data_IF_590746876990
#
_entry.id   IF_590746876990
#
_cell.length_a   1.000
_cell.length_b   1.000
_cell.length_c   1.000
_cell.angle_alpha   90.00
_cell.angle_beta   90.00
_cell.angle_gamma   90.00
#
_symmetry.space_group_name_H-M   'P 1'
#
loop_
_entity.id
_entity.type
_entity.pdbx_description
1 polymer ?
#
# COMPACT_ATOMS: atom_id res chain seq x y z
N UNK A 1 23.81 13.67 -7.74
CA UNK A 1 22.61 12.94 -7.65
C UNK A 1 22.81 11.41 -7.98
N UNK A 2 22.40 10.74 -6.65
CA UNK A 2 21.95 9.28 -6.78
C UNK A 2 20.76 9.33 -7.86
N UNK A 3 20.44 8.14 -9.00
CA UNK A 3 19.84 7.90 -9.92
C UNK A 3 18.54 7.00 -8.58
N UNK A 4 17.25 8.04 -8.76
CA UNK A 4 16.06 6.97 -7.52
C UNK A 4 15.98 5.97 -8.09
N UNK A 5 16.03 4.73 -7.77
CA UNK A 5 15.61 3.63 -8.39
C UNK A 5 14.04 4.10 -8.81
N UNK A 6 13.81 3.10 -10.21
CA UNK A 6 12.96 3.47 -10.89
C UNK A 6 11.70 1.84 -10.83
N UNK A 7 10.50 1.67 -9.79
CA UNK A 7 10.12 0.61 -9.58
C UNK A 7 8.37 0.30 -10.42
N UNK A 8 8.11 1.58 -10.69
CA UNK A 8 7.16 1.68 -11.74
C UNK A 8 7.54 2.52 -12.68
N UNK A 9 7.68 1.76 -14.24
CA UNK A 9 7.68 1.94 -15.34
C UNK A 9 6.67 3.58 -15.64
N UNK A 10 7.21 4.31 -16.71
CA UNK A 10 6.61 5.75 -17.03
C UNK A 10 5.35 5.06 -17.67
N UNK A 11 5.54 3.93 -18.49
CA UNK A 11 4.21 3.52 -19.43
C UNK A 11 2.96 2.29 -18.42
N UNK A 12 3.47 2.52 -17.37
CA UNK A 12 3.03 1.72 -16.65
C UNK A 12 1.16 1.92 -16.03
N UNK A 13 0.42 1.47 -16.37
CA UNK A 13 -1.02 1.62 -15.86
C UNK A 13 -1.47 2.21 -14.57
N UNK A 14 -0.19 1.81 -13.45
CA UNK A 14 -0.76 2.06 -12.33
C UNK A 14 -0.12 3.33 -12.58
N UNK A 15 0.28 4.22 -12.74
CA UNK A 15 0.66 5.08 -13.02
C UNK A 15 -0.60 6.42 -13.59
N UNK A 16 -1.46 5.81 -14.92
CA UNK A 16 -2.23 5.90 -15.83
C UNK A 16 -3.72 5.96 -14.68
N UNK A 17 -4.02 7.35 -13.95
CA UNK A 17 -5.54 7.44 -13.19
C UNK A 17 -6.47 7.40 -13.91
N UNK A 18 -6.89 6.59 -14.33
CA UNK A 18 -8.23 6.24 -14.62
C UNK A 18 -9.60 6.97 -13.90
N UNK A 19 -8.52 6.74 -12.49
CA UNK A 19 -8.87 7.43 -11.38
C UNK A 19 -9.54 8.61 -11.14
N UNK A 20 -9.76 9.64 -11.68
CA UNK A 20 -10.26 11.00 -11.88
C UNK A 20 -11.44 10.91 -11.32
N UNK A 21 -12.30 10.32 -11.85
CA UNK A 21 -13.85 10.04 -11.06
C UNK A 21 -13.97 9.41 -9.84
N UNK A 22 -12.67 8.58 -8.57
CA UNK A 22 -13.08 8.48 -7.93
C UNK A 22 -12.33 9.49 -6.71
N UNK A 23 -12.91 9.66 -5.39
CA UNK A 23 -12.55 10.74 -4.55
C UNK A 23 -11.17 10.49 -4.09
N UNK A 24 -10.64 10.07 -3.74
CA UNK A 24 -9.31 10.22 -3.54
C UNK A 24 -8.10 9.68 -4.30
N UNK A 25 -8.18 9.92 -5.95
CA UNK A 25 -7.42 9.95 -7.04
C UNK A 25 -6.44 10.90 -6.68
N UNK A 26 -5.14 10.72 -6.70
CA UNK A 26 -4.29 11.46 -6.47
C UNK A 26 -3.75 11.10 -7.54
N UNK A 27 -3.69 12.27 -8.93
CA UNK A 27 -2.24 11.51 -10.07
C UNK A 27 -0.91 11.96 -9.72
N UNK A 28 -0.34 10.78 -9.40
CA UNK A 28 1.23 11.44 -9.36
C UNK A 28 1.50 11.23 -11.18
N UNK A 29 3.05 12.22 -10.81
CA UNK A 29 3.85 12.58 -11.73
C UNK A 29 4.92 11.03 -11.92
N UNK A 30 5.43 10.43 -12.43
CA UNK A 30 6.05 9.45 -12.52
C UNK A 30 7.54 9.98 -11.57
N UNK A 31 7.88 10.93 -11.22
CA UNK A 31 9.34 11.24 -10.71
C UNK A 31 8.42 11.08 -9.06
N UNK A 32 7.56 11.48 -8.99
CA UNK A 32 6.92 11.64 -7.70
C UNK A 32 6.55 10.56 -7.01
N UNK A 33 5.96 9.74 -8.14
CA UNK A 33 5.50 8.19 -7.37
C UNK A 33 6.64 7.31 -7.10
N UNK A 34 7.86 7.81 -7.99
CA UNK A 34 9.07 6.75 -7.68
C UNK A 34 10.00 7.09 -6.52
N UNK A 35 9.81 8.38 -6.12
CA UNK A 35 10.53 9.08 -5.49
C UNK A 35 9.85 8.87 -3.88
N UNK A 36 7.94 8.58 -3.78
CA UNK A 36 7.81 8.59 -2.75
C UNK A 36 8.14 6.67 -2.81
N UNK A 37 7.84 5.52 -3.59
CA UNK A 37 7.97 4.68 -3.48
C UNK A 37 9.55 3.61 -2.69
N UNK A 38 10.58 4.85 -3.57
CA UNK A 38 12.02 4.83 -3.04
C UNK A 38 12.37 5.27 -1.47
N UNK A 39 11.58 6.47 -0.60
CA UNK A 39 11.82 6.95 0.61
C UNK A 39 11.18 5.94 1.32
N UNK A 40 9.80 5.25 1.37
CA UNK A 40 8.93 4.24 1.79
C UNK A 40 9.16 2.75 2.07
N UNK A 41 9.68 2.47 0.85
CA UNK A 41 9.92 1.15 0.66
C UNK A 41 11.16 0.29 0.46
N UNK A 42 11.98 1.03 -0.60
CA UNK A 42 13.27 0.84 -1.32
C UNK A 42 14.16 1.20 -0.20
N UNK A 43 14.26 2.24 0.77
CA UNK A 43 15.17 2.51 1.36
C UNK A 43 15.11 1.89 2.96
N UNK A 44 14.00 1.18 3.03
CA UNK A 44 13.49 0.27 4.18
C UNK A 44 12.88 -1.58 3.89
N UNK A 45 13.84 -1.90 2.74
CA UNK A 45 13.72 -2.88 2.07
C UNK A 45 13.95 -4.14 2.98
N UNK A 46 14.44 -3.85 4.27
CA UNK A 46 14.94 -5.29 5.04
C UNK A 46 12.91 -5.31 5.96
N UNK A 47 12.28 -4.13 5.91
CA UNK A 47 10.81 -4.73 6.02
C UNK A 47 9.38 -4.84 5.02
N UNK A 48 10.45 -4.79 3.88
CA UNK A 48 10.06 -5.57 2.37
C UNK A 48 10.31 -6.58 2.06
N UNK A 49 11.08 -6.73 1.28
CA UNK A 49 12.04 -8.41 1.12
C UNK A 49 11.59 -9.26 1.88
N UNK A 50 10.68 -10.60 1.24
CA UNK A 50 10.18 -11.78 1.76
C UNK A 50 9.85 -11.36 3.06
N UNK A 51 8.92 -10.46 2.98
CA UNK A 51 7.85 -9.64 4.06
C UNK A 51 6.22 -10.56 3.56
N UNK A 52 5.39 -10.67 4.06
CA UNK A 52 4.35 -10.78 4.30
C UNK A 52 3.45 -9.60 4.70
N UNK A 53 3.26 -8.61 3.82
CA UNK A 53 2.46 -7.32 4.05
C UNK A 53 1.22 -7.17 4.00
N UNK A 54 0.64 -6.39 5.11
CA UNK A 54 -1.10 -6.05 4.79
C UNK A 54 -0.86 -4.34 4.69
N UNK A 55 -1.73 -3.63 3.27
CA UNK A 55 -1.23 -2.45 3.02
C UNK A 55 -2.83 -2.08 2.91
N UNK A 56 -2.85 -1.11 4.23
CA UNK A 56 -4.22 -0.40 4.98
C UNK A 56 -4.61 1.03 3.69
N UNK A 57 -5.73 0.80 2.75
CA UNK A 57 -5.95 1.65 1.98
C UNK A 57 -5.31 1.73 1.21
N UNK A 58 -5.43 0.24 0.34
CA UNK A 58 -4.55 0.16 -0.74
C UNK A 58 -4.55 0.91 -2.00
N UNK A 59 -5.84 1.36 -2.14
CA UNK A 59 -6.55 2.19 -3.23
C UNK A 59 -6.47 0.85 -4.23
N UNK A 60 -5.71 1.31 -5.81
CA UNK A 60 -5.99 0.22 -6.50
C UNK A 60 -4.25 -0.64 -6.67
N UNK A 61 -3.78 -0.50 -5.25
CA UNK A 61 -2.14 -1.57 -4.85
C UNK A 61 -1.56 -0.68 -5.41
N UNK A 62 -1.51 0.13 -6.17
CA UNK A 62 0.15 0.31 -6.06
C UNK A 62 1.21 0.22 -5.67
N UNK A 63 1.19 0.25 -4.20
CA UNK A 63 2.13 -0.10 -3.32
C UNK A 63 2.55 -1.21 -3.08
N UNK A 64 1.19 -2.08 -2.60
CA UNK A 64 1.03 -2.96 -2.82
C UNK A 64 2.33 -4.30 -3.97
N UNK A 65 1.55 -3.38 -5.70
CA UNK A 65 2.47 -3.82 -6.41
C UNK A 65 3.59 -3.34 -6.38
N UNK A 66 4.33 -2.27 -6.06
CA UNK A 66 5.39 -2.25 -5.89
C UNK A 66 6.22 -2.48 -4.76
N UNK A 67 5.62 -3.45 -3.57
CA UNK A 67 6.43 -3.97 -2.67
C UNK A 67 6.67 -5.34 -2.98
N UNK A 68 5.83 -5.79 -3.76
CA UNK A 68 5.85 -7.25 -4.86
C UNK A 68 7.18 -6.85 -5.74
N UNK A 69 6.68 -5.64 -6.64
CA UNK A 69 9.00 -5.77 -7.29
C UNK A 69 9.22 -5.33 -6.64
N UNK A 70 9.88 -5.38 -5.43
CA UNK A 70 10.69 -4.96 -4.62
C UNK A 70 10.96 -6.36 -3.61
N UNK A 71 10.53 -7.63 -3.84
CA UNK A 71 10.52 -8.86 -3.70
C UNK A 71 9.59 -9.11 -2.12
N UNK A 72 8.64 -8.76 -1.67
CA UNK A 72 8.05 -8.86 -0.93
C UNK A 72 7.36 -10.33 -1.52
N UNK A 73 6.86 -11.04 0.03
CA UNK A 73 6.54 -12.57 0.16
C UNK A 73 4.48 -12.24 -0.63
N UNK A 74 4.25 -11.59 0.05
CA UNK A 74 2.84 -11.58 -0.74
C UNK A 74 2.16 -10.21 0.39
N UNK A 75 1.58 -9.83 -0.61
CA UNK A 75 0.89 -8.37 0.18
C UNK A 75 -0.86 -8.61 0.15
N UNK A 76 -1.39 -8.14 1.47
CA UNK A 76 -2.82 -8.35 1.57
C UNK A 76 -3.16 -6.56 1.32
N UNK A 77 -3.83 -6.16 0.20
CA UNK A 77 -4.23 -4.70 0.36
C UNK A 77 -5.68 -5.01 0.42
N UNK A 78 -6.31 -3.78 1.38
CA UNK A 78 -7.77 -3.49 1.78
C UNK A 78 -7.82 -1.99 1.47
N UNK A 79 -9.05 -2.14 0.78
CA UNK A 79 -9.47 -0.37 0.56
C UNK A 79 -11.09 -0.67 0.97
N UNK A 80 -11.82 0.58 1.33
CA UNK A 80 -13.29 0.66 1.00
C UNK A 80 -13.97 0.73 -0.49
N UNK A 81 -13.00 1.52 -1.39
CA UNK A 81 -14.14 1.99 -2.44
C UNK A 81 -13.42 0.25 -3.20
N UNK A 82 -15.01 0.02 -3.56
CA UNK A 82 -14.56 -1.25 -4.73
C UNK A 82 -14.43 -0.62 -5.47
N UNK A 83 -14.83 0.52 -6.46
CA UNK A 83 -14.03 0.47 -7.94
C UNK A 83 -12.47 0.08 -8.14
N UNK A 84 -12.06 1.19 -6.74
CA UNK A 84 -10.16 1.12 -6.97
C UNK A 84 -9.80 -0.55 -6.82
N UNK A 85 -10.22 -1.15 -5.68
CA UNK A 85 -10.13 -2.34 -5.79
C UNK A 85 -10.30 -3.45 -6.68
N UNK A 86 -11.31 -3.17 -7.53
CA UNK A 86 -11.85 -4.16 -8.87
C UNK A 86 -10.62 -3.65 -9.86
N UNK A 87 -10.10 -2.30 -9.95
CA UNK A 87 -9.31 -1.85 -10.92
C UNK A 87 -7.89 -2.70 -10.57
N UNK A 88 -7.53 -2.53 -9.36
CA UNK A 88 -6.73 -2.73 -8.78
C UNK A 88 -5.93 -4.25 -9.00
N UNK A 89 -7.23 -5.04 -8.84
CA UNK A 89 -7.05 -6.62 -9.65
C UNK A 89 -6.78 -6.66 -11.31
N UNK A 90 -7.45 -5.79 -11.80
CA UNK A 90 -7.24 -6.17 -13.37
C UNK A 90 -5.68 -5.36 -13.82
N UNK A 91 -5.25 -4.63 -12.67
CA UNK A 91 -3.83 -4.05 -12.79
C UNK A 91 -3.03 -5.22 -12.70
N UNK A 92 -3.14 -5.96 -11.73
CA UNK A 92 -2.08 -7.27 -11.06
C UNK A 92 -2.23 -8.24 -11.96
N UNK A 93 -3.46 -8.64 -12.44
CA UNK A 93 -3.78 -9.31 -13.53
C UNK A 93 -2.97 -9.23 -15.08
N UNK A 94 -3.26 -8.01 -15.42
CA UNK A 94 -2.45 -7.52 -16.57
C UNK A 94 -0.74 -7.48 -16.45
N UNK A 95 -0.31 -6.98 -15.24
CA UNK A 95 0.85 -7.30 -14.79
C UNK A 95 1.33 -8.83 -14.83
N UNK A 96 0.57 -10.03 -14.77
CA UNK A 96 0.42 -11.09 -14.79
C UNK A 96 1.65 -11.89 -13.38
N UNK A 97 0.78 -10.89 -12.29
CA UNK A 97 1.50 -11.15 -10.67
C UNK A 97 0.75 -12.56 -10.91
N UNK A 98 1.04 -13.58 -10.17
CA UNK A 98 0.83 -14.52 -9.39
C UNK A 98 -0.38 -14.44 -8.48
N UNK A 99 -1.35 -15.05 -8.84
CA UNK A 99 -2.58 -14.69 -7.89
C UNK A 99 -2.10 -15.28 -6.18
N UNK A 100 -1.37 -16.21 -5.85
CA UNK A 100 -0.78 -16.70 -4.67
C UNK A 100 0.32 -15.76 -4.15
N UNK A 101 0.45 -14.70 -4.67
CA UNK A 101 1.18 -13.57 -4.18
C UNK A 101 0.20 -12.01 -3.82
N UNK A 102 -0.65 -11.85 -3.96
CA UNK A 102 -1.51 -11.09 -3.48
C UNK A 102 -2.82 -11.36 -3.53
N UNK A 103 -3.81 -10.29 -2.45
CA UNK A 103 -5.24 -10.79 -2.44
C UNK A 103 -5.59 -9.01 -2.18
N UNK A 104 -6.50 -8.76 -3.24
CA UNK A 104 -6.78 -6.96 -3.07
C UNK A 104 -8.87 -7.08 -2.23
N UNK A 105 -9.00 -6.54 -1.08
CA UNK A 105 -10.32 -6.33 -0.93
C UNK A 105 -10.87 -5.69 -0.72
N UNK A 106 -12.23 -5.52 -0.53
CA UNK A 106 -13.25 -4.08 -0.28
C UNK A 106 -13.48 -4.87 1.59
N UNK A 107 -12.42 -3.64 2.06
CA UNK A 107 -12.92 -3.75 3.72
C UNK A 107 -12.48 -3.02 4.73
N UNK A 108 -13.36 -2.31 5.51
CA UNK A 108 -13.17 -1.62 6.41
C UNK A 108 -11.65 -1.95 7.21
N UNK A 109 -10.71 -0.62 7.75
CA UNK A 109 -9.87 -1.02 8.38
C UNK A 109 -10.00 -1.95 9.27
N UNK A 110 -10.64 -1.15 10.52
CA UNK A 110 -11.44 -1.79 12.04
C UNK A 110 -11.37 -2.71 11.70
N UNK A 111 -12.43 -3.10 10.87
CA UNK A 111 -13.30 -5.01 11.13
C UNK A 111 -12.03 -5.26 10.58
N UNK A 112 -11.00 -5.31 10.00
CA UNK A 112 -10.07 -6.23 8.94
C UNK A 112 -9.65 -6.37 10.09
N UNK A 113 -8.86 -5.25 10.55
CA UNK A 113 -7.83 -5.25 11.61
C UNK A 113 -8.34 -6.51 13.11
N UNK A 114 -9.14 -6.46 13.22
CA UNK A 114 -10.23 -6.34 14.55
C UNK A 114 -10.53 -8.29 14.20
N UNK A 115 -10.72 -8.46 13.00
CA UNK A 115 -10.49 -10.18 12.63
C UNK A 115 -9.39 -10.82 12.93
N UNK A 116 -7.78 -10.46 12.79
CA UNK A 116 -7.30 -10.61 12.57
C UNK A 116 -6.34 -11.10 13.70
N UNK A 117 -5.87 -12.73 13.89
CA UNK A 117 -4.81 -12.86 14.90
C UNK A 117 -3.30 -11.44 15.30
N UNK A 118 -2.64 -11.28 16.57
CA UNK A 118 -1.43 -10.85 16.48
C UNK A 118 -0.55 -11.20 15.51
N UNK A 119 0.36 -10.21 15.13
CA UNK A 119 1.16 -10.91 14.22
C UNK A 119 0.99 -11.63 13.18
N UNK A 120 -0.03 -11.54 12.32
CA UNK A 120 -0.46 -12.05 11.24
C UNK A 120 0.16 -11.49 10.32
N UNK A 121 0.88 -10.51 9.37
CA UNK A 121 1.85 -9.28 9.17
C UNK A 121 2.89 -9.16 9.36
N UNK A 122 4.02 -9.56 8.64
CA UNK A 122 5.48 -9.03 8.68
C UNK A 122 5.42 -7.72 9.00
N UNK A 123 4.81 -6.62 8.06
CA UNK A 123 4.82 -5.77 7.89
C UNK A 123 3.79 -5.10 7.66
N UNK A 124 3.13 -3.94 8.52
CA UNK A 124 1.70 -2.92 7.54
C UNK A 124 2.02 -2.31 7.10
N UNK A 125 1.78 -1.54 6.45
CA UNK A 125 1.53 -0.07 5.68
C UNK A 125 0.62 0.71 6.00
N UNK A 126 0.37 2.07 6.18
CA UNK A 126 -0.57 3.00 6.09
C UNK A 126 0.02 3.96 5.56
N UNK A 127 -0.10 4.53 4.05
CA UNK A 127 0.25 4.92 3.02
C UNK A 127 -0.62 6.06 2.96
N UNK A 128 -0.85 7.24 3.41
CA UNK A 128 -1.61 8.56 3.04
C UNK A 128 -3.23 8.38 3.54
N UNK A 129 -3.04 7.13 4.65
CA UNK A 129 -4.84 6.88 5.00
C UNK A 129 -5.06 7.13 6.15
N UNK A 130 -3.93 7.50 7.19
CA UNK A 130 -4.60 7.44 8.60
C UNK A 130 -4.48 9.19 9.21
N UNK A 131 -4.46 10.20 8.38
CA UNK A 131 -5.72 11.46 8.02
C UNK A 131 -6.81 11.67 7.88
N UNK A 132 -7.29 10.33 6.97
CA UNK A 132 -8.57 10.24 7.15
C UNK A 132 -9.47 9.56 7.92
N UNK A 133 -8.85 8.95 9.21
CA UNK A 133 -9.46 7.88 9.94
C UNK A 133 -10.30 8.73 11.22
N UNK A 134 -11.38 8.71 11.24
CA UNK A 134 -12.06 9.42 12.80
C UNK A 134 -11.00 9.02 14.47
N UNK A 135 -10.72 7.61 14.57
CA UNK A 135 -9.81 7.31 15.28
C UNK A 135 -8.68 6.55 15.36
N UNK A 136 -7.34 7.79 15.19
CA UNK A 136 -6.26 7.19 14.48
C UNK A 136 -5.37 6.64 15.87
N UNK A 137 -5.92 6.89 17.08
CA UNK A 137 -4.92 5.97 18.08
C UNK A 137 -5.62 4.60 18.05
N UNK A 138 -6.62 4.46 17.94
CA UNK A 138 -7.10 3.10 17.56
C UNK A 138 -6.77 2.23 16.39
N UNK A 139 -6.72 2.95 15.69
CA UNK A 139 -6.21 2.16 13.98
C UNK A 139 -4.48 1.88 14.64
N UNK A 140 -3.49 2.42 15.22
CA UNK A 140 -2.42 2.71 15.13
C UNK A 140 -1.89 1.16 16.41
N UNK A 141 -2.93 1.34 17.50
CA UNK A 141 -3.15 0.28 17.97
C UNK A 141 -3.45 -1.33 17.55
N UNK A 142 -4.13 -1.12 16.90
CA UNK A 142 -4.94 -2.61 15.72
C UNK A 142 -3.78 -2.38 14.66
N UNK A 143 -3.06 -1.79 14.18
CA UNK A 143 -1.77 -2.01 13.36
C UNK A 143 -0.31 -2.39 14.05
N UNK A 144 -0.32 -2.45 15.57
CA UNK A 144 0.56 -2.78 16.37
C UNK A 144 0.13 -4.04 16.19
N UNK A 145 -0.80 -3.82 16.87
CA UNK A 145 -1.27 -6.22 17.20
C UNK A 145 -1.36 -6.54 16.27
N UNK A 146 -1.34 -6.88 15.23
CA UNK A 146 -1.10 -7.54 13.83
C UNK A 146 0.26 -6.98 13.10
N UNK A 147 1.00 -6.62 13.34
CA UNK A 147 2.55 -6.25 13.15
C UNK A 147 3.08 -7.47 13.61
N UNK A 148 4.22 -8.17 13.07
CA UNK A 148 4.81 -8.61 13.83
C UNK A 148 6.05 -8.22 14.26
N UNK A 149 6.79 -7.11 13.11
CA UNK A 149 8.13 -6.66 12.67
C UNK A 149 7.77 -5.01 12.49
N UNK A 150 7.41 -4.50 11.85
CA UNK A 150 7.17 -3.31 11.16
C UNK A 150 5.60 -2.63 11.15
N UNK A 151 5.46 -1.68 11.56
CA UNK A 151 4.48 -0.37 10.79
C UNK A 151 4.78 0.49 10.11
N UNK A 152 5.03 1.03 8.74
CA UNK A 152 5.38 1.92 8.17
C UNK A 152 4.28 3.00 7.57
N UNK A 153 3.88 4.20 8.20
CA UNK A 153 3.26 5.36 8.12
C UNK A 153 4.02 6.55 7.34
N UNK A 154 2.78 6.94 6.36
CA UNK A 154 3.32 8.24 5.62
C UNK A 154 1.79 9.04 5.30
N UNK A 155 1.85 10.55 6.57
CA UNK A 155 1.29 10.63 6.81
C UNK A 155 1.27 12.24 6.96
N UNK A 156 0.60 13.09 6.71
CA UNK A 156 0.78 14.72 6.65
C UNK A 156 1.30 14.88 8.48
N UNK A 157 2.35 15.76 8.48
CA UNK A 157 2.51 16.66 9.94
C UNK A 157 1.98 18.21 9.86
N UNK A 158 1.50 18.90 11.27
CA UNK A 158 0.91 20.19 10.91
C UNK A 158 2.55 20.43 11.01
N UNK A 159 2.72 21.63 9.91
CA UNK A 159 3.54 22.77 10.28
C UNK A 159 3.25 23.66 11.14
N UNK A 160 3.82 24.32 12.06
CA UNK A 160 3.40 25.40 12.63
C UNK A 160 4.10 26.05 12.04
#
# INVERSE_FOLDING_TARGET
MKKIPIVISEDSQFLTTETRHTRWAIPYSFECLNARINNLLTRNQDCVHGKRILDIGSHMGTFAYSALELGAEFVQGIDTEEKTIERGKELFKQAKVPESRYDLQVDDAFRYLESLEEGSFDTVLCLGTLYYMVEPYRLLNLMQKVAKETVLIDTFTASY
#
